data_IF_451117115595
#
_entry.id   IF_451117115595
#
_cell.length_a   1.000
_cell.length_b   1.000
_cell.length_c   1.000
_cell.angle_alpha   90.00
_cell.angle_beta   90.00
_cell.angle_gamma   90.00
#
_symmetry.space_group_name_H-M   'P 1'
#
loop_
_entity.id
_entity.type
_entity.pdbx_description
1 polymer ?
#
# COMPACT_ATOMS: atom_id res chain seq x y z
N UNK A 1 36.31 41.54 0.42
CA UNK A 1 35.17 41.42 0.00
C UNK A 1 34.52 39.65 0.25
N UNK A 2 34.33 38.97 1.51
CA UNK A 2 34.10 37.81 1.38
C UNK A 2 32.58 37.46 0.72
N UNK A 3 32.58 37.14 -0.74
CA UNK A 3 31.64 36.47 -1.37
C UNK A 3 31.03 35.54 -0.39
N UNK A 4 29.26 36.63 -0.45
CA UNK A 4 28.32 36.03 0.29
C UNK A 4 27.70 34.40 -0.33
N UNK A 5 27.80 33.45 0.33
CA UNK A 5 27.28 32.07 -0.17
C UNK A 5 25.57 32.03 -0.80
N UNK A 6 25.15 31.40 -2.03
CA UNK A 6 23.50 31.71 -2.24
C UNK A 6 23.09 30.94 -1.36
N UNK A 7 23.52 30.02 -0.39
CA UNK A 7 22.89 28.82 0.36
C UNK A 7 23.47 29.37 1.36
N UNK A 8 24.01 29.94 2.82
CA UNK A 8 24.29 30.33 3.92
C UNK A 8 23.89 29.42 5.11
N UNK A 9 22.49 28.74 5.14
CA UNK A 9 22.18 28.02 6.56
C UNK A 9 22.52 26.51 5.85
N UNK A 10 23.26 25.90 7.37
CA UNK A 10 23.53 24.47 7.57
C UNK A 10 22.26 23.95 8.22
N UNK A 11 22.56 22.60 7.32
CA UNK A 11 21.76 21.28 8.16
C UNK A 11 22.58 20.54 8.46
N UNK A 12 21.97 19.91 9.58
CA UNK A 12 23.31 19.09 10.30
C UNK A 12 22.21 18.00 10.49
N UNK A 13 22.71 16.87 10.08
CA UNK A 13 22.01 15.38 10.23
C UNK A 13 22.90 14.68 10.89
N UNK A 14 22.68 13.68 12.16
CA UNK A 14 24.04 12.71 12.36
C UNK A 14 23.29 11.10 11.67
N UNK A 15 24.25 10.60 11.09
CA UNK A 15 23.84 9.04 10.48
C UNK A 15 25.33 8.15 11.30
N UNK A 16 24.92 6.99 11.49
CA UNK A 16 25.49 5.38 11.64
C UNK A 16 25.92 5.55 10.00
N UNK A 17 27.45 4.79 10.33
CA UNK A 17 28.36 4.55 9.12
C UNK A 17 27.07 3.44 8.24
N UNK A 18 26.18 2.42 8.13
CA UNK A 18 24.99 1.77 7.59
C UNK A 18 25.05 2.94 7.10
N UNK A 19 24.16 4.04 7.41
CA UNK A 19 22.60 4.72 7.36
C UNK A 19 23.91 5.92 6.16
N UNK A 20 25.07 6.05 6.47
CA UNK A 20 26.10 6.80 5.53
C UNK A 20 26.30 5.87 4.00
N UNK A 21 26.74 4.96 4.27
CA UNK A 21 26.87 3.95 3.30
C UNK A 21 25.72 3.91 1.93
N UNK A 22 24.36 3.63 2.59
CA UNK A 22 23.07 3.36 1.86
C UNK A 22 22.70 5.21 1.32
N UNK A 23 23.17 5.87 1.82
CA UNK A 23 22.69 7.02 1.61
C UNK A 23 23.85 7.56 -0.11
N UNK A 24 24.83 7.02 -0.04
CA UNK A 24 26.02 6.98 -0.61
C UNK A 24 25.70 5.97 -1.85
N UNK A 25 24.77 5.20 -1.91
CA UNK A 25 24.96 4.37 -2.54
C UNK A 25 23.03 4.85 -3.54
N UNK A 26 22.49 5.18 -2.70
CA UNK A 26 21.28 5.59 -3.51
C UNK A 26 21.99 7.14 -4.23
N UNK A 27 22.77 7.73 -3.74
CA UNK A 27 23.05 9.12 -4.79
C UNK A 27 23.73 8.81 -5.95
N UNK A 28 24.44 7.56 -5.60
CA UNK A 28 25.21 6.92 -6.78
C UNK A 28 24.42 6.56 -7.74
N UNK A 29 23.14 5.88 -7.42
CA UNK A 29 21.91 5.34 -8.13
C UNK A 29 21.18 6.65 -8.91
N UNK A 30 21.20 7.57 -8.19
CA UNK A 30 20.45 8.78 -8.65
C UNK A 30 21.74 9.80 -9.90
N UNK A 31 22.77 9.20 -9.47
CA UNK A 31 23.55 10.14 -10.95
C UNK A 31 24.32 11.42 -10.09
N UNK A 32 24.55 11.56 -9.30
CA UNK A 32 24.58 13.01 -8.49
C UNK A 32 25.81 12.51 -7.27
N UNK A 33 26.91 13.82 -7.87
CA UNK A 33 27.89 13.42 -6.91
C UNK A 33 28.33 13.93 -5.55
N UNK A 34 27.26 15.03 -5.34
CA UNK A 34 27.52 16.28 -4.60
C UNK A 34 26.60 15.87 -3.14
N UNK A 35 26.91 15.08 -2.12
CA UNK A 35 25.75 14.92 -1.22
C UNK A 35 24.90 15.97 -0.92
N UNK A 36 25.60 17.37 -0.63
CA UNK A 36 24.31 18.57 -0.24
C UNK A 36 23.71 18.68 -1.31
N UNK A 37 23.96 18.35 -2.70
CA UNK A 37 23.02 18.23 -3.73
C UNK A 37 21.70 17.71 -3.70
N UNK A 38 22.16 16.31 -3.06
CA UNK A 38 21.24 15.05 -3.12
C UNK A 38 20.51 15.04 -1.60
N UNK A 39 21.27 15.16 -0.84
CA UNK A 39 20.19 15.61 0.19
C UNK A 39 19.17 17.24 0.00
N UNK A 40 19.46 17.99 -0.48
CA UNK A 40 18.71 19.12 -0.83
C UNK A 40 17.55 18.69 -2.24
N UNK A 41 18.05 17.65 -2.83
CA UNK A 41 17.05 17.49 -3.81
C UNK A 41 15.82 16.14 -2.78
N UNK A 42 16.53 15.55 -2.46
CA UNK A 42 15.34 15.07 -1.25
C UNK A 42 14.85 15.33 -0.22
N UNK A 43 15.30 16.09 -0.24
CA UNK A 43 14.37 17.33 1.42
C UNK A 43 13.66 18.41 0.13
N UNK A 44 13.54 18.87 -0.47
CA UNK A 44 12.75 19.65 -1.39
C UNK A 44 11.87 18.65 -2.48
N UNK A 45 11.91 17.62 -3.02
CA UNK A 45 11.49 16.86 -3.82
C UNK A 45 11.16 15.65 -3.75
N UNK A 46 11.64 15.12 -2.39
CA UNK A 46 11.05 14.06 -1.99
C UNK A 46 9.51 13.95 -1.97
N UNK A 47 8.87 12.99 -2.59
CA UNK A 47 7.62 12.72 -1.79
C UNK A 47 7.43 12.01 -0.66
N UNK A 48 6.52 12.18 0.54
CA UNK A 48 6.39 11.57 1.89
C UNK A 48 4.63 10.86 0.80
N UNK A 49 4.99 9.31 0.92
CA UNK A 49 3.71 8.62 0.63
C UNK A 49 3.17 8.50 1.63
N UNK A 50 2.02 9.57 2.23
CA UNK A 50 1.38 8.52 2.92
C UNK A 50 -0.17 8.13 2.81
N UNK A 51 0.07 6.92 2.74
CA UNK A 51 -0.75 5.58 2.23
C UNK A 51 -1.95 5.77 3.33
N UNK A 52 -3.33 5.91 3.16
CA UNK A 52 -4.51 5.97 3.99
C UNK A 52 -5.22 4.51 3.75
N UNK A 53 -5.14 3.51 3.99
CA UNK A 53 -5.96 2.62 4.11
C UNK A 53 -7.02 2.37 4.87
N UNK A 54 -7.16 3.15 5.29
CA UNK A 54 -8.74 3.21 6.08
C UNK A 54 -9.82 2.61 5.33
N UNK A 55 -10.12 3.27 4.08
CA UNK A 55 -11.21 2.78 2.99
C UNK A 55 -10.86 1.01 2.81
N UNK A 56 -9.66 0.68 2.42
CA UNK A 56 -9.50 -0.55 2.08
C UNK A 56 -9.69 -1.54 3.26
N UNK A 57 -9.86 -1.28 4.56
CA UNK A 57 -10.34 -1.96 5.41
C UNK A 57 -11.73 -2.09 5.66
N UNK A 58 -12.20 -0.50 5.43
CA UNK A 58 -13.74 -0.71 5.34
C UNK A 58 -14.18 -1.37 4.18
N UNK A 59 -13.80 -1.78 3.18
CA UNK A 59 -14.26 -2.65 2.08
C UNK A 59 -14.08 -4.28 2.58
N UNK A 60 -12.67 -4.33 3.11
CA UNK A 60 -13.14 -5.51 3.33
C UNK A 60 -14.08 -6.04 4.73
N UNK A 61 -14.21 -5.31 5.50
CA UNK A 61 -15.52 -5.29 6.26
C UNK A 61 -16.83 -5.63 5.91
N UNK A 62 -17.14 -4.64 4.54
CA UNK A 62 -18.33 -4.96 4.00
C UNK A 62 -18.45 -6.46 3.37
N UNK A 63 -17.42 -6.95 3.08
CA UNK A 63 -17.22 -7.88 2.40
C UNK A 63 -17.13 -9.33 3.03
N UNK A 64 -16.69 -8.94 3.93
CA UNK A 64 -16.84 -9.76 5.52
C UNK A 64 -18.39 -10.04 5.34
N UNK A 65 -19.05 -9.01 5.88
CA UNK A 65 -20.00 -9.20 5.38
C UNK A 65 -21.27 -9.87 4.69
N UNK A 66 -21.47 -9.58 3.31
CA UNK A 66 -21.79 -9.97 2.10
C UNK A 66 -21.48 -11.74 1.91
N UNK A 67 -20.14 -12.24 2.29
CA UNK A 67 -19.77 -13.61 2.27
C UNK A 67 -20.68 -13.97 3.63
N UNK A 68 -20.97 -13.58 4.87
CA UNK A 68 -21.75 -14.37 5.41
C UNK A 68 -23.25 -14.29 5.41
N UNK A 69 -23.64 -13.65 4.84
CA UNK A 69 -24.73 -13.26 4.38
C UNK A 69 -25.07 -14.31 3.34
N UNK A 70 -24.68 -14.56 2.38
CA UNK A 70 -24.74 -15.61 1.53
C UNK A 70 -24.34 -16.65 1.93
N UNK A 71 -23.47 -17.18 3.06
CA UNK A 71 -23.48 -18.17 3.56
C UNK A 71 -24.73 -18.46 4.73
N UNK A 72 -25.46 -17.77 5.18
CA UNK A 72 -26.65 -17.95 5.77
C UNK A 72 -27.91 -18.16 5.12
N UNK A 73 -27.94 -17.46 3.73
CA UNK A 73 -28.73 -17.90 3.05
C UNK A 73 -28.75 -19.29 2.12
N UNK A 74 -27.90 -19.94 2.10
CA UNK A 74 -27.15 -21.21 1.80
C UNK A 74 -27.19 -22.51 2.56
N UNK A 75 -27.59 -22.07 4.35
CA UNK A 75 -27.78 -22.83 5.30
C UNK A 75 -29.49 -22.97 5.18
N UNK A 76 -30.13 -21.45 5.11
CA UNK A 76 -31.50 -21.63 5.38
C UNK A 76 -32.17 -22.17 4.10
N UNK A 77 -31.51 -22.17 2.79
CA UNK A 77 -31.98 -22.93 1.57
C UNK A 77 -31.86 -24.43 1.74
N UNK A 78 -30.44 -25.13 2.20
CA UNK A 78 -30.31 -26.31 2.26
C UNK A 78 -31.26 -26.94 3.57
N UNK A 79 -31.61 -26.08 4.12
CA UNK A 79 -32.61 -26.17 5.69
C UNK A 79 -33.65 -26.59 5.18
N UNK A 80 -34.52 -25.63 4.71
CA UNK A 80 -35.99 -25.53 4.19
C UNK A 80 -36.08 -25.79 2.77
N UNK A 81 -35.41 -26.35 1.73
CA UNK A 81 -35.83 -26.51 0.51
C UNK A 81 -36.54 -25.18 -0.40
N UNK A 82 -35.98 -24.26 -0.16
CA UNK A 82 -36.60 -23.09 -0.71
C UNK A 82 -36.21 -22.78 -1.87
N UNK A 83 -34.71 -22.78 -1.83
CA UNK A 83 -33.92 -22.52 -3.15
C UNK A 83 -33.78 -23.89 -3.97
N UNK A 84 -33.21 -23.70 -5.44
CA UNK A 84 -32.85 -24.58 -5.98
C UNK A 84 -31.45 -24.65 -5.83
N UNK A 85 -30.92 -25.65 -5.34
CA UNK A 85 -29.46 -25.53 -5.15
C UNK A 85 -28.22 -25.17 -6.25
N UNK A 86 -28.71 -25.68 -7.26
CA UNK A 86 -27.98 -24.89 -8.79
C UNK A 86 -28.01 -23.48 -8.50
N UNK A 87 -28.69 -22.42 -8.58
CA UNK A 87 -29.29 -21.28 -8.23
C UNK A 87 -28.22 -20.90 -7.16
N UNK A 88 -27.96 -21.12 -5.95
CA UNK A 88 -27.63 -20.93 -4.71
C UNK A 88 -25.41 -21.56 -4.81
N UNK A 89 -25.20 -22.46 -6.07
CA UNK A 89 -24.22 -22.33 -6.32
C UNK A 89 -23.50 -21.73 -7.46
N UNK A 90 -24.51 -21.02 -7.94
CA UNK A 90 -24.25 -20.15 -9.28
C UNK A 90 -24.04 -18.85 -8.32
N UNK A 91 -24.77 -18.16 -7.56
CA UNK A 91 -24.48 -16.89 -6.76
C UNK A 91 -22.68 -17.14 -5.76
N UNK A 92 -22.84 -18.79 -5.33
CA UNK A 92 -21.44 -18.81 -4.39
C UNK A 92 -20.29 -18.39 -5.54
N UNK A 93 -20.46 -19.46 -6.29
CA UNK A 93 -19.36 -19.26 -7.72
C UNK A 93 -19.23 -17.90 -7.99
N UNK A 94 -20.31 -16.79 -8.91
CA UNK A 94 -20.58 -15.52 -8.49
C UNK A 94 -19.61 -14.55 -8.02
N UNK A 95 -20.04 -15.20 -6.36
CA UNK A 95 -19.49 -14.05 -5.44
C UNK A 95 -17.71 -14.76 -5.17
N UNK A 96 -17.21 -15.76 -5.63
CA UNK A 96 -15.90 -16.39 -5.49
C UNK A 96 -15.23 -15.28 -6.86
N UNK A 97 -15.68 -15.71 -7.71
CA UNK A 97 -15.36 -15.37 -9.34
C UNK A 97 -15.35 -13.10 -8.61
N UNK A 98 -15.65 -12.81 -7.78
CA UNK A 98 -15.69 -11.41 -7.76
C UNK A 98 -14.85 -11.14 -6.59
N UNK A 99 -14.38 -11.89 -6.04
CA UNK A 99 -13.88 -11.57 -4.45
C UNK A 99 -12.41 -12.14 -4.79
N UNK A 100 -11.92 -12.60 -5.78
CA UNK A 100 -10.66 -13.29 -6.18
C UNK A 100 -9.84 -12.22 -6.38
N UNK A 101 -10.01 -11.00 -7.36
CA UNK A 101 -9.51 -10.15 -8.05
C UNK A 101 -9.44 -9.08 -6.94
N UNK A 102 -10.59 -8.99 -6.08
CA UNK A 102 -10.55 -7.81 -5.17
C UNK A 102 -9.19 -8.46 -4.05
N UNK A 103 -9.08 -9.41 -4.12
CA UNK A 103 -7.90 -10.41 -3.21
C UNK A 103 -6.53 -10.27 -3.10
N UNK A 104 -6.17 -10.54 -4.53
CA UNK A 104 -5.45 -9.84 -5.28
C UNK A 104 -4.88 -8.79 -5.34
N UNK A 105 -5.55 -7.69 -5.40
CA UNK A 105 -5.70 -6.48 -5.21
C UNK A 105 -5.14 -6.22 -3.80
N UNK A 106 -5.77 -6.36 -2.62
CA UNK A 106 -5.20 -6.40 -1.38
C UNK A 106 -3.67 -6.93 -0.94
N UNK A 107 -3.24 -8.41 -2.02
CA UNK A 107 -2.17 -8.48 -1.97
C UNK A 107 -1.11 -7.82 -2.29
N UNK A 108 -1.31 -7.06 -3.32
CA UNK A 108 -0.28 -6.19 -4.16
C UNK A 108 -0.62 -4.71 -3.37
N UNK A 109 -1.61 -4.50 -2.70
CA UNK A 109 -1.49 -2.94 -1.49
C UNK A 109 -0.60 -3.23 -0.53
N UNK A 110 -0.49 -4.92 0.26
CA UNK A 110 0.20 -4.89 0.96
C UNK A 110 1.57 -4.82 1.07
N UNK A 111 1.29 -5.16 -0.34
CA UNK A 111 3.74 -5.43 -0.61
C UNK A 111 3.78 -3.73 -1.16
N UNK A 112 2.75 -2.98 -1.39
CA UNK A 112 3.52 -1.42 -1.38
C UNK A 112 3.59 -0.99 -0.09
N UNK A 113 3.13 -1.36 1.05
CA UNK A 113 3.24 -0.56 2.03
C UNK A 113 4.45 -1.08 3.03
N UNK A 114 4.71 -2.11 2.67
CA UNK A 114 5.84 -3.10 3.32
C UNK A 114 7.61 -2.31 2.88
N UNK A 115 7.18 -1.63 1.82
CA UNK A 115 8.28 -0.92 1.38
C UNK A 115 8.95 0.58 1.46
#
# INVERSE_FOLDING_TARGET
MTKKRRRPIHLHVMVSEAEQALIQERMAEAGIRNMGAYMRKMALSGYVLHVDLSPVRELVSLQRRCSNNLNQVAIQANTYGAIYPEELATLQRDYAALWGPLSDLLKQLSALVEL
#
